data_IF_722345528515
#
_entry.id   IF_722345528515
#
_cell.length_a   1.000
_cell.length_b   1.000
_cell.length_c   1.000
_cell.angle_alpha   90.00
_cell.angle_beta   90.00
_cell.angle_gamma   90.00
#
_symmetry.space_group_name_H-M   'P 1'
#
loop_
_entity.id
_entity.type
_entity.pdbx_description
1 polymer ?
#
# COMPACT_ATOMS: atom_id res chain seq x y z
N UNK A 1 11.54 -5.10 -4.46
CA UNK A 1 13.02 -5.32 -4.49
C UNK A 1 13.36 -3.27 -4.50
N UNK A 2 14.48 -3.04 -3.77
CA UNK A 2 14.80 -1.59 -3.24
C UNK A 2 16.11 -1.82 -3.32
N UNK A 3 16.17 -0.86 -4.15
CA UNK A 3 18.03 -0.25 -4.57
C UNK A 3 18.05 1.44 -3.88
N UNK A 4 19.56 1.26 -3.56
CA UNK A 4 20.13 2.90 -3.51
C UNK A 4 21.07 3.12 -4.84
N UNK A 5 20.57 4.23 -5.31
CA UNK A 5 21.69 4.50 -6.14
C UNK A 5 23.16 5.51 -6.01
N UNK A 6 22.63 5.47 -5.12
CA UNK A 6 24.30 7.13 -4.67
C UNK A 6 25.46 6.03 -4.33
N UNK A 7 25.09 4.87 -3.98
CA UNK A 7 26.38 3.48 -3.24
C UNK A 7 26.69 2.24 -3.78
N UNK A 8 27.47 1.62 -3.26
CA UNK A 8 27.60 0.39 -3.76
C UNK A 8 26.19 -0.67 -3.87
N UNK A 9 26.00 -0.89 -5.07
CA UNK A 9 24.31 -1.07 -5.33
C UNK A 9 23.97 -2.25 -4.66
N UNK A 10 23.50 -1.97 -3.27
CA UNK A 10 22.76 -3.10 -2.35
C UNK A 10 21.63 -2.42 -2.59
N UNK A 11 21.08 -4.00 -2.51
CA UNK A 11 19.61 -3.69 -2.58
C UNK A 11 18.84 -4.74 -1.53
N UNK A 12 17.82 -4.10 -1.28
CA UNK A 12 16.84 -4.69 0.01
C UNK A 12 16.15 -5.63 -0.92
N UNK A 13 15.76 -7.00 -0.50
CA UNK A 13 14.72 -8.22 -1.02
C UNK A 13 13.90 -8.35 -0.26
N UNK A 14 12.66 -8.25 -0.26
CA UNK A 14 11.56 -8.19 0.71
C UNK A 14 10.79 -9.74 0.11
N UNK A 15 10.43 -10.57 0.79
CA UNK A 15 9.63 -12.08 0.62
C UNK A 15 8.64 -11.67 1.28
N UNK A 16 7.59 -12.70 1.05
CA UNK A 16 6.24 -12.67 1.79
C UNK A 16 5.23 -12.62 0.99
N UNK A 17 4.77 -11.74 -0.08
CA UNK A 17 3.82 -11.96 -1.07
C UNK A 17 3.56 -13.32 -1.65
N UNK A 18 2.67 -14.15 -1.73
CA UNK A 18 1.97 -15.13 -2.73
C UNK A 18 1.49 -14.94 -3.93
N UNK A 19 1.68 -13.73 -4.22
CA UNK A 19 1.03 -13.63 -6.13
C UNK A 19 1.67 -12.28 -6.25
N UNK A 20 1.17 -11.87 -7.58
CA UNK A 20 2.09 -10.85 -8.36
C UNK A 20 1.59 -9.66 -7.45
N UNK A 21 2.60 -8.88 -7.48
CA UNK A 21 2.85 -7.51 -6.69
C UNK A 21 2.55 -6.12 -7.29
N UNK A 22 1.38 -5.70 -7.27
CA UNK A 22 0.77 -4.45 -8.40
C UNK A 22 1.23 -3.22 -8.05
N UNK A 23 1.31 -2.89 -6.92
CA UNK A 23 2.22 -1.50 -6.55
C UNK A 23 2.59 -1.37 -5.08
N UNK A 24 3.95 -0.81 -5.22
CA UNK A 24 4.54 0.03 -3.96
C UNK A 24 4.52 1.54 -4.11
N UNK A 25 4.39 1.63 -2.75
CA UNK A 25 4.77 3.17 -2.21
C UNK A 25 5.33 3.27 -1.17
N UNK A 26 6.39 4.04 -1.09
CA UNK A 26 7.20 4.75 0.16
C UNK A 26 5.73 5.91 1.31
N UNK A 27 5.80 5.61 2.61
CA UNK A 27 4.86 6.63 3.36
C UNK A 27 6.21 8.02 2.97
N UNK A 28 5.65 9.13 2.91
CA UNK A 28 5.87 10.18 2.95
C UNK A 28 7.65 10.24 4.29
N UNK A 29 7.46 9.71 5.26
CA UNK A 29 8.61 9.58 5.81
C UNK A 29 9.79 8.54 5.67
N UNK A 30 9.67 8.09 4.50
CA UNK A 30 10.54 7.08 4.18
C UNK A 30 11.02 6.23 5.06
N UNK A 31 10.53 5.91 5.99
CA UNK A 31 11.14 4.88 6.74
C UNK A 31 9.97 3.72 6.56
N UNK A 32 8.79 3.62 6.04
CA UNK A 32 8.22 2.90 5.81
C UNK A 32 7.64 2.45 4.09
N UNK A 33 7.74 1.27 3.62
CA UNK A 33 7.20 0.96 2.38
C UNK A 33 5.84 -0.16 2.29
N UNK A 34 4.98 -0.07 1.35
CA UNK A 34 3.33 -0.56 1.22
C UNK A 34 3.66 -1.33 -0.21
N UNK A 35 3.72 -2.66 -0.15
CA UNK A 35 3.33 -3.16 -1.63
C UNK A 35 1.54 -3.70 -1.66
N UNK A 36 0.95 -3.67 -2.69
CA UNK A 36 -0.69 -4.23 -2.96
C UNK A 36 -0.19 -6.01 -4.05
N UNK A 37 -0.81 -6.89 -4.06
CA UNK A 37 -0.04 -8.07 -4.50
C UNK A 37 -2.15 -8.44 -4.84
N UNK A 38 -1.74 -9.11 -5.66
CA UNK A 38 -2.72 -10.20 -6.37
C UNK A 38 -3.20 -11.36 -4.85
N UNK A 39 -2.32 -11.25 -4.14
CA UNK A 39 -2.99 -12.29 -2.66
C UNK A 39 -3.76 -11.78 -2.01
N UNK A 40 -4.46 -10.62 -2.18
CA UNK A 40 -5.24 -9.89 -2.14
C UNK A 40 -5.09 -9.02 -0.18
N UNK A 41 -3.83 -9.37 -0.19
CA UNK A 41 -2.91 -8.40 1.05
C UNK A 41 -2.50 -6.98 0.48
N UNK A 42 -1.79 -6.05 1.51
CA UNK A 42 -0.99 -5.21 1.58
C UNK A 42 -0.12 -5.36 2.42
N UNK A 43 1.49 -5.52 2.13
CA UNK A 43 2.23 -5.63 3.06
C UNK A 43 3.15 -4.44 3.27
N UNK A 44 3.35 -4.38 4.67
CA UNK A 44 4.15 -3.16 5.46
C UNK A 44 5.51 -3.50 5.21
N UNK A 45 7.13 -3.05 5.26
CA UNK A 45 8.16 -3.03 5.14
C UNK A 45 8.68 -2.45 6.15
N UNK A 46 9.25 -2.40 7.22
CA UNK A 46 10.43 -0.91 7.92
C UNK A 46 11.59 -1.39 7.02
N UNK A 47 11.95 0.09 6.60
CA UNK A 47 13.46 0.02 6.24
C UNK A 47 14.38 0.09 6.95
N UNK A 48 14.15 0.24 8.32
CA UNK A 48 15.18 0.72 9.40
C UNK A 48 16.11 -0.13 10.18
N UNK A 49 15.86 -1.89 9.41
CA UNK A 49 16.80 -3.01 9.40
C UNK A 49 15.61 -4.12 10.99
N UNK A 50 14.45 -3.29 11.29
CA UNK A 50 13.88 -4.29 12.21
C UNK A 50 12.58 -5.30 10.97
N UNK A 51 12.93 -6.46 10.69
CA UNK A 51 12.73 -7.34 9.85
C UNK A 51 11.11 -7.68 10.00
N UNK A 52 10.35 -7.03 10.48
CA UNK A 52 9.08 -7.21 10.81
C UNK A 52 7.80 -6.59 9.87
N UNK A 53 7.63 -7.39 9.02
CA UNK A 53 6.66 -7.69 7.30
C UNK A 53 5.34 -7.65 8.27
N UNK A 54 4.79 -6.47 8.47
CA UNK A 54 3.34 -6.39 8.78
C UNK A 54 2.38 -6.70 7.24
N UNK A 55 1.08 -7.82 7.94
CA UNK A 55 0.17 -8.01 6.66
C UNK A 55 -0.77 -8.04 6.82
N UNK A 56 -1.65 -6.64 6.22
CA UNK A 56 -2.56 -6.25 6.04
C UNK A 56 -3.76 -7.26 5.45
N UNK A 57 -5.00 -7.90 5.91
CA UNK A 57 -5.96 -8.77 4.43
C UNK A 57 -7.33 -7.48 4.17
N UNK A 58 -6.63 -6.48 3.21
CA UNK A 58 -7.07 -5.44 2.88
C UNK A 58 -8.59 -6.17 2.11
N UNK A 59 -8.21 -6.55 1.10
CA UNK A 59 -9.46 -6.67 0.07
C UNK A 59 -9.89 -8.46 -0.25
N UNK A 60 -11.06 -8.71 -0.47
CA UNK A 60 -11.48 -9.55 -0.82
C UNK A 60 -10.29 -10.69 -2.15
N UNK A 61 -10.47 -9.68 -3.41
CA UNK A 61 -10.11 -9.66 -4.58
C UNK A 61 -8.50 -8.84 -4.62
N UNK A 62 -7.87 -8.77 -5.50
CA UNK A 62 -6.71 -8.43 -5.75
C UNK A 62 -6.53 -7.35 -5.29
N UNK A 63 -5.39 -6.44 -5.11
CA UNK A 63 -5.23 -4.84 -4.66
C UNK A 63 -4.41 -4.51 -5.58
N UNK A 64 -4.91 -3.71 -6.38
CA UNK A 64 -3.86 -3.21 -7.48
C UNK A 64 -3.00 -1.74 -7.29
N UNK A 65 -3.53 -1.11 -6.03
CA UNK A 65 -2.90 -0.06 -5.95
C UNK A 65 -2.88 0.43 -4.82
N UNK A 66 -2.48 1.26 -4.34
CA UNK A 66 -2.32 1.53 -3.07
C UNK A 66 -1.68 3.32 -3.18
N UNK A 67 -1.60 3.62 -1.88
CA UNK A 67 -1.42 5.58 -1.84
C UNK A 67 -1.35 5.69 -0.53
N UNK A 68 -0.41 6.69 0.40
CA UNK A 68 0.02 7.15 1.49
C UNK A 68 -1.32 8.62 0.93
N UNK A 69 -1.58 8.62 2.22
CA UNK A 69 -1.97 9.88 2.81
C UNK A 69 -0.63 11.00 2.90
N UNK A 70 -0.60 12.30 2.49
CA UNK A 70 0.37 13.29 2.61
C UNK A 70 1.28 13.10 3.96
N UNK A 71 0.33 13.03 5.53
CA UNK A 71 1.25 12.90 6.71
C UNK A 71 1.44 11.04 6.44
N UNK A 72 1.06 10.90 5.96
CA UNK A 72 1.60 9.05 6.39
C UNK A 72 0.71 8.35 7.12
N UNK A 73 -0.36 8.92 7.53
CA UNK A 73 -1.26 8.31 8.70
C UNK A 73 -2.77 7.39 8.24
N UNK A 74 -2.34 7.79 7.03
CA UNK A 74 -3.58 6.85 6.21
C UNK A 74 -2.97 6.29 5.19
N UNK A 75 -3.86 5.18 4.81
CA UNK A 75 -3.25 4.35 3.55
C UNK A 75 -4.49 4.07 2.82
N UNK A 76 -4.70 4.53 1.25
CA UNK A 76 -5.90 4.41 0.58
C UNK A 76 -5.31 2.51 0.07
N UNK A 77 -6.49 1.92 -0.75
CA UNK A 77 -5.93 0.89 -1.44
C UNK A 77 -7.28 0.51 -2.69
N UNK A 78 -7.27 -0.29 -3.72
CA UNK A 78 -7.79 -0.27 -4.89
C UNK A 78 -7.97 -2.18 -5.29
N UNK A 79 -9.26 -2.23 -5.36
CA UNK A 79 -8.94 -3.71 -5.37
C UNK A 79 -10.12 -4.41 -6.66
N UNK A 80 -9.85 -5.26 -7.72
CA UNK A 80 -11.06 -6.26 -7.81
C UNK A 80 -12.32 -6.29 -7.80
N UNK A 81 -11.96 -6.12 -5.79
CA UNK A 81 -13.59 -6.55 -4.95
C UNK A 81 -13.80 -4.85 -5.66
N UNK A 82 -13.86 -4.07 -6.43
CA UNK A 82 -14.60 -3.23 -6.80
C UNK A 82 -14.77 -1.90 -5.67
N UNK A 83 -14.13 -2.13 -4.51
CA UNK A 83 -13.98 -1.31 -3.27
C UNK A 83 -12.39 -0.41 -3.27
N UNK A 84 -12.77 0.49 -3.22
CA UNK A 84 -11.68 1.43 -2.30
C UNK A 84 -11.79 1.56 -1.12
N UNK A 85 -10.73 1.23 0.09
CA UNK A 85 -10.15 1.07 1.25
C UNK A 85 -9.33 1.96 1.78
N UNK A 86 -9.72 2.70 2.77
CA UNK A 86 -8.71 3.45 3.77
C UNK A 86 -8.76 3.34 5.09
N UNK A 87 -7.20 3.15 5.48
CA UNK A 87 -6.95 2.18 6.56
C UNK A 87 -5.86 3.46 7.57
N UNK A 88 -6.41 3.27 9.02
CA UNK A 88 -5.18 4.02 9.87
C UNK A 88 -3.89 3.04 9.38
N UNK A 89 -2.79 3.66 9.41
CA UNK A 89 -1.53 3.13 9.17
C UNK A 89 -1.08 2.27 10.86
N UNK A 90 -1.15 2.95 11.87
CA UNK A 90 -1.06 2.74 13.12
C UNK A 90 -1.91 1.71 13.46
N UNK A 91 -3.29 1.74 13.39
CA UNK A 91 -4.14 1.09 14.01
C UNK A 91 -4.07 -0.06 12.81
N UNK A 92 -3.55 -0.29 11.35
CA UNK A 92 -4.08 -1.40 11.09
C UNK A 92 -5.40 -1.59 10.60
N UNK A 93 -6.19 -0.55 10.98
CA UNK A 93 -8.03 -1.06 11.32
C UNK A 93 -8.60 0.18 10.01
N UNK A 94 -9.66 -0.61 8.99
CA UNK A 94 -10.67 0.29 8.74
C UNK A 94 -10.72 1.49 8.92
N UNK A 95 -10.92 2.69 8.48
CA UNK A 95 -11.59 4.13 8.92
C UNK A 95 -12.63 3.99 7.86
N UNK A 96 -12.24 3.69 6.58
CA UNK A 96 -13.47 4.02 5.61
C UNK A 96 -13.51 2.92 4.32
N UNK A 97 -14.61 2.49 3.93
CA UNK A 97 -14.66 1.85 2.40
C UNK A 97 -15.71 2.28 1.50
N UNK A 98 -15.26 2.37 0.53
CA UNK A 98 -15.94 3.60 -0.32
C UNK A 98 -16.38 2.47 -1.62
N UNK A 99 -17.97 2.09 -1.75
CA UNK A 99 -18.09 1.24 -2.58
C UNK A 99 -19.04 1.58 -3.32
N UNK A 100 -18.54 2.66 -4.42
CA UNK A 100 -18.92 3.15 -5.33
C UNK A 100 -19.16 2.94 -6.66
N UNK A 101 -18.02 1.58 -7.31
CA UNK A 101 -17.68 1.16 -8.32
C UNK A 101 -18.10 0.08 -8.35
N UNK A 102 -18.97 -0.14 -9.56
CA UNK A 102 -19.46 -1.02 -10.16
C UNK A 102 -18.29 -2.52 -10.90
N UNK A 103 -17.22 -2.06 -10.80
CA UNK A 103 -15.90 -2.91 -11.59
C UNK A 103 -14.51 -2.57 -10.99
N UNK A 104 -13.99 -3.11 -11.59
CA UNK A 104 -12.19 -2.99 -10.86
C UNK A 104 -12.00 -1.80 -10.74
N UNK A 105 -11.33 -1.18 -9.52
CA UNK A 105 -10.92 -0.33 -9.36
C UNK A 105 -9.42 -0.25 -9.68
N UNK A 106 -8.45 0.03 -10.48
CA UNK A 106 -7.16 0.17 -11.13
C UNK A 106 -6.52 0.62 -10.33
N UNK A 107 -6.59 1.86 -9.56
CA UNK A 107 -5.53 3.01 -9.46
C UNK A 107 -6.38 3.68 -8.11
N UNK A 108 -5.85 3.92 -7.24
CA UNK A 108 -6.02 5.20 -6.36
C UNK A 108 -4.54 6.20 -5.90
N UNK A 109 -5.44 7.19 -5.13
CA UNK A 109 -4.08 8.60 -5.37
C UNK A 109 -4.49 9.17 -3.98
N UNK A 110 -3.92 9.86 -3.20
CA UNK A 110 -4.46 11.10 -2.52
C UNK A 110 -3.96 12.33 -3.13
N UNK A 111 -4.97 13.69 -3.34
CA UNK A 111 -4.49 15.15 -3.39
C UNK A 111 -3.28 15.20 -2.45
N UNK A 112 -2.39 16.25 -2.92
CA UNK A 112 -1.44 16.64 -1.76
C UNK A 112 -1.85 17.18 -0.91
N UNK A 113 -2.98 17.95 -0.19
CA UNK A 113 -3.27 18.69 0.95
C UNK A 113 -4.18 17.38 1.49
N UNK A 114 -4.43 15.98 0.87
CA UNK A 114 -4.55 14.95 1.94
C UNK A 114 -6.26 15.09 1.84
N UNK A 115 -6.84 15.59 1.37
CA UNK A 115 -8.11 16.03 1.65
C UNK A 115 -9.47 14.78 0.45
N UNK A 116 -8.48 14.70 -0.45
CA UNK A 116 -9.76 13.79 -1.65
C UNK A 116 -8.55 13.03 -1.89
N UNK A 117 -9.52 11.85 -3.07
CA UNK A 117 -9.11 10.82 -3.51
C UNK A 117 -9.19 11.05 -4.68
N UNK A 118 -8.68 10.19 -5.59
CA UNK A 118 -8.93 10.00 -7.25
C UNK A 118 -8.85 8.58 -7.37
N UNK A 119 -9.93 7.97 -7.82
CA UNK A 119 -10.03 6.59 -8.04
C UNK A 119 -10.13 6.00 -9.58
#
# INVERSE_FOLDING_TARGET
MLWHLSEEKRALHFKGHTGDVYGVRFAPSGQLLASASRDCTVRFWMLNGKDESRVLRAHTAAVRSLDFSPDGLSLATASDDTNVKVWSVQRQSLQHMLSLHTNWVHSVRYSPDGRTLAT
#
